data_IF_605871219056
#
_entry.id   IF_605871219056
#
_cell.length_a   1.000
_cell.length_b   1.000
_cell.length_c   1.000
_cell.angle_alpha   90.00
_cell.angle_beta   90.00
_cell.angle_gamma   90.00
#
_symmetry.space_group_name_H-M   'P 1'
#
loop_
_entity.id
_entity.type
_entity.pdbx_description
1 polymer ?
#
# COMPACT_ATOMS: atom_id res chain seq x y z
N UNK A 1 6.00 12.38 -11.01
CA UNK A 1 4.74 11.72 -11.02
C UNK A 1 4.81 10.42 -11.46
N UNK A 2 5.20 10.09 -12.91
CA UNK A 2 5.01 8.96 -13.66
C UNK A 2 6.33 7.83 -12.86
N UNK A 3 7.14 7.97 -12.55
CA UNK A 3 8.08 7.03 -11.29
C UNK A 3 7.16 6.64 -10.63
N UNK A 4 6.13 8.24 -9.73
CA UNK A 4 6.08 6.68 -8.49
C UNK A 4 4.19 6.12 -8.56
N UNK A 5 3.76 6.43 -10.42
CA UNK A 5 2.46 6.39 -10.78
C UNK A 5 3.26 4.45 -10.89
N UNK A 6 3.92 4.61 -11.65
CA UNK A 6 4.72 2.93 -12.10
C UNK A 6 4.92 2.22 -11.22
N UNK A 7 5.57 2.83 -10.21
CA UNK A 7 5.62 2.00 -8.56
C UNK A 7 4.67 1.98 -7.91
N UNK A 8 3.04 2.48 -7.94
CA UNK A 8 2.29 2.41 -7.22
C UNK A 8 1.49 0.89 -8.20
N UNK A 9 1.36 1.47 -9.59
CA UNK A 9 0.73 0.15 -10.19
C UNK A 9 1.43 -1.18 -9.95
N UNK A 10 3.13 -1.26 -9.94
CA UNK A 10 3.88 -2.40 -9.62
C UNK A 10 3.25 -3.40 -8.33
N UNK A 11 3.28 -2.37 -7.53
CA UNK A 11 3.54 -2.54 -5.98
C UNK A 11 1.92 -3.45 -5.73
N UNK A 12 0.65 -2.51 -7.04
CA UNK A 12 -0.13 -3.40 -6.57
C UNK A 12 -0.51 -5.44 -7.50
N UNK A 13 0.21 -5.06 -8.53
CA UNK A 13 -0.05 -5.88 -9.63
C UNK A 13 0.82 -6.53 -8.90
N UNK A 14 2.08 -6.83 -8.59
CA UNK A 14 2.66 -8.05 -8.06
C UNK A 14 1.96 -8.65 -7.15
N UNK A 15 1.32 -7.73 -5.82
CA UNK A 15 0.75 -8.22 -4.77
C UNK A 15 -0.35 -9.05 -5.07
N UNK A 16 -1.16 -8.66 -6.15
CA UNK A 16 -2.07 -9.53 -6.52
C UNK A 16 -1.55 -10.51 -7.27
N UNK A 17 -0.38 -10.89 -8.22
CA UNK A 17 0.48 -12.08 -8.70
C UNK A 17 0.61 -12.82 -7.86
N UNK A 18 1.67 -12.31 -7.04
CA UNK A 18 1.89 -13.24 -5.74
C UNK A 18 1.09 -14.18 -5.01
N UNK A 19 -0.25 -13.65 -4.59
CA UNK A 19 -1.32 -13.83 -4.08
C UNK A 19 -1.95 -14.86 -4.55
N UNK A 20 -2.31 -15.02 -5.66
CA UNK A 20 -2.67 -16.08 -6.83
C UNK A 20 -1.78 -16.92 -7.44
N UNK A 21 -0.52 -16.76 -7.39
CA UNK A 21 0.60 -18.00 -7.28
C UNK A 21 0.79 -18.88 -6.15
N UNK A 22 0.79 -18.02 -4.95
CA UNK A 22 0.84 -18.77 -3.69
C UNK A 22 -0.65 -19.50 -3.17
N UNK A 23 -1.56 -19.55 -3.83
CA UNK A 23 -2.87 -20.20 -3.96
C UNK A 23 -2.81 -21.27 -4.96
N UNK A 24 -2.03 -21.43 -6.12
CA UNK A 24 -1.85 -22.17 -7.26
C UNK A 24 -2.65 -21.57 -8.21
N UNK A 25 -2.91 -20.50 -8.31
CA UNK A 25 -4.40 -20.10 -9.24
C UNK A 25 -3.84 -19.56 -10.36
N UNK A 26 -4.47 -19.31 -11.57
CA UNK A 26 -3.80 -18.25 -12.56
C UNK A 26 -3.90 -16.90 -12.60
N UNK A 27 -2.55 -16.60 -13.25
CA UNK A 27 -2.90 -15.18 -12.94
C UNK A 27 -3.90 -14.11 -13.63
N UNK A 28 -4.79 -12.92 -13.30
CA UNK A 28 -5.40 -12.15 -13.89
C UNK A 28 -4.97 -11.80 -14.89
N UNK A 29 -5.70 -11.46 -15.92
CA UNK A 29 -5.00 -11.11 -17.49
C UNK A 29 -5.00 -9.82 -16.96
N UNK A 30 -3.98 -8.99 -17.56
CA UNK A 30 -4.12 -7.66 -17.59
C UNK A 30 -4.97 -6.79 -18.45
N UNK A 31 -5.13 -5.54 -18.04
CA UNK A 31 -6.26 -4.93 -18.46
C UNK A 31 -6.21 -4.81 -20.11
N UNK A 32 -7.09 -4.11 -21.06
CA UNK A 32 -6.95 -3.75 -22.55
C UNK A 32 -6.18 -2.28 -22.45
N UNK A 33 -5.06 -2.13 -22.66
CA UNK A 33 -4.78 -0.81 -22.64
C UNK A 33 -5.68 0.01 -23.62
N UNK A 34 -5.81 1.46 -23.00
CA UNK A 34 -6.70 2.29 -23.22
C UNK A 34 -5.77 3.69 -23.54
N UNK A 35 -6.19 4.34 -24.64
CA UNK A 35 -5.14 5.62 -24.92
C UNK A 35 -5.32 6.57 -24.34
N UNK A 36 -4.62 7.32 -23.79
CA UNK A 36 -4.66 8.66 -22.83
C UNK A 36 -3.80 9.32 -22.68
N UNK A 37 -3.46 10.48 -22.07
CA UNK A 37 -2.50 11.49 -21.76
C UNK A 37 -2.29 11.06 -20.33
N UNK A 38 -0.96 10.61 -19.66
CA UNK A 38 -0.96 11.00 -18.17
C UNK A 38 -0.95 12.23 -17.72
N UNK A 39 -1.98 11.63 -16.19
CA UNK A 39 -2.38 13.13 -15.53
C UNK A 39 -1.29 13.45 -15.14
N UNK A 40 -0.70 14.80 -14.88
CA UNK A 40 0.64 15.60 -14.90
C UNK A 40 0.13 16.49 -13.08
N UNK A 41 -0.96 15.90 -12.65
CA UNK A 41 -1.44 16.72 -11.41
C UNK A 41 -0.45 16.14 -10.21
N UNK A 42 -0.10 17.04 -10.03
CA UNK A 42 0.89 17.11 -8.69
C UNK A 42 0.16 18.01 -7.61
N UNK A 43 0.25 17.05 -6.36
CA UNK A 43 -0.49 18.12 -4.81
C UNK A 43 0.37 18.86 -3.98
N UNK A 44 0.13 19.92 -4.19
CA UNK A 44 0.41 21.69 -3.50
C UNK A 44 1.11 20.96 -2.52
N UNK A 45 0.99 20.35 -1.63
CA UNK A 45 1.51 20.24 -0.62
C UNK A 45 2.36 18.97 -0.32
N UNK A 46 3.02 18.55 -1.47
CA UNK A 46 3.68 17.59 -1.93
C UNK A 46 6.08 18.30 -1.59
N UNK A 47 6.02 17.94 -0.74
CA UNK A 47 7.48 18.66 -0.23
C UNK A 47 8.35 16.84 -0.26
N UNK A 48 10.19 17.58 -0.89
CA UNK A 48 10.97 16.95 -0.77
C UNK A 48 11.10 16.39 1.05
N UNK A 49 11.67 15.35 1.35
CA UNK A 49 11.65 15.11 3.06
C UNK A 49 12.53 14.06 3.12
N UNK A 50 11.74 12.93 3.76
CA UNK A 50 12.52 11.86 4.51
C UNK A 50 12.80 10.41 3.01
N UNK A 51 12.28 11.00 1.70
CA UNK A 51 12.78 9.78 0.75
C UNK A 51 13.24 10.49 -0.05
N UNK A 52 13.21 9.72 -1.46
CA UNK A 52 14.01 10.15 -3.10
C UNK A 52 12.90 11.06 -3.37
N UNK A 53 11.57 11.16 -3.48
CA UNK A 53 10.41 11.33 -3.79
C UNK A 53 10.22 12.58 -2.96
N UNK A 54 8.94 13.42 -3.54
CA UNK A 54 7.97 14.26 -2.97
C UNK A 54 7.16 13.62 -2.45
N UNK A 55 6.79 13.56 -0.81
CA UNK A 55 5.11 12.88 0.07
C UNK A 55 5.01 14.18 0.44
N UNK A 56 3.72 14.04 0.84
CA UNK A 56 2.52 14.81 1.28
C UNK A 56 2.64 14.84 2.53
N UNK A 57 2.48 15.92 3.71
CA UNK A 57 2.50 15.33 4.72
C UNK A 57 1.54 14.69 6.02
N UNK A 58 2.09 14.50 6.60
CA UNK A 58 1.30 13.13 7.77
C UNK A 58 -0.02 14.06 8.44
N UNK A 59 -0.37 15.26 8.29
CA UNK A 59 -0.87 15.80 8.72
C UNK A 59 -1.08 17.28 8.05
N UNK A 60 -2.50 18.09 8.28
CA UNK A 60 -2.81 19.33 7.87
C UNK A 60 -2.75 19.22 6.16
N UNK A 61 -3.24 18.07 5.72
CA UNK A 61 -3.81 18.22 4.49
C UNK A 61 -5.10 19.24 4.18
N UNK A 62 -4.92 20.03 3.24
CA UNK A 62 -6.21 20.55 2.74
C UNK A 62 -6.59 20.22 1.43
N UNK A 63 -7.68 20.77 0.23
CA UNK A 63 -8.43 20.50 -0.67
C UNK A 63 -8.32 19.19 -1.09
N UNK A 64 -7.94 18.71 -2.56
CA UNK A 64 -8.37 17.53 -2.68
C UNK A 64 -7.69 16.07 -2.05
N UNK A 65 -6.80 16.06 -1.69
CA UNK A 65 -5.76 15.42 -0.09
C UNK A 65 -6.68 15.20 0.95
N UNK A 66 -7.20 16.31 1.47
CA UNK A 66 -7.51 16.28 2.95
C UNK A 66 -7.91 15.25 3.75
N UNK A 67 -8.32 14.22 3.05
CA UNK A 67 -8.88 13.20 3.48
C UNK A 67 -8.16 11.57 2.71
N UNK A 68 -6.98 12.27 2.52
CA UNK A 68 -6.01 10.72 1.95
C UNK A 68 -5.86 9.54 2.98
N UNK A 69 -5.34 10.65 4.21
CA UNK A 69 -5.01 9.72 5.65
C UNK A 69 -6.35 9.30 6.63
N UNK A 70 -7.44 7.94 6.37
CA UNK A 70 -7.42 7.73 6.85
C UNK A 70 -7.30 8.12 8.82
N UNK A 71 -7.88 8.56 9.51
CA UNK A 71 -7.53 8.87 10.96
C UNK A 71 -5.86 9.04 11.57
N UNK A 72 -5.69 10.22 10.33
CA UNK A 72 -4.38 11.14 10.06
C UNK A 72 -2.71 9.76 10.28
N UNK A 73 -3.49 8.51 10.25
CA UNK A 73 -2.27 7.56 9.99
C UNK A 73 -1.53 7.39 8.82
N UNK A 74 -0.74 7.49 8.73
CA UNK A 74 0.02 6.83 7.79
C UNK A 74 1.27 6.69 7.92
N UNK A 75 2.01 5.48 7.41
CA UNK A 75 3.51 5.29 7.06
C UNK A 75 3.91 5.51 6.00
N UNK A 76 5.67 5.64 6.38
CA UNK A 76 6.23 6.34 5.11
C UNK A 76 6.31 5.71 3.83
N UNK A 77 6.07 4.08 3.97
CA UNK A 77 5.94 3.42 2.88
C UNK A 77 4.71 3.70 1.94
N UNK A 78 3.68 4.11 2.64
CA UNK A 78 2.50 4.39 2.07
C UNK A 78 2.48 5.76 1.65
N UNK A 79 2.84 6.29 2.33
CA UNK A 79 3.01 8.23 1.68
C UNK A 79 4.52 8.41 0.69
N UNK A 80 5.45 6.97 0.38
CA UNK A 80 6.12 7.42 -0.82
C UNK A 80 5.57 6.97 -1.58
N UNK A 81 3.73 6.78 -2.23
CA UNK A 81 3.00 6.85 -3.07
C UNK A 81 2.00 8.15 -3.20
N UNK A 82 2.36 9.06 -1.99
CA UNK A 82 1.65 9.79 -2.90
C UNK A 82 1.63 11.61 -3.06
N UNK A 83 2.51 11.48 -3.88
CA UNK A 83 2.92 12.28 -4.58
C UNK A 83 2.08 12.11 -6.28
N UNK A 84 1.03 10.96 -6.27
CA UNK A 84 0.33 9.99 -6.90
C UNK A 84 -1.41 10.18 -5.94
N UNK A 85 -2.17 10.51 -5.60
CA UNK A 85 -2.97 10.14 -4.89
C UNK A 85 -3.65 8.97 -4.91
N UNK A 86 -4.07 8.81 -6.24
CA UNK A 86 -4.97 7.74 -6.71
C UNK A 86 -4.08 6.07 -6.61
N UNK A 87 -2.68 6.49 -6.24
CA UNK A 87 -1.73 5.02 -6.33
C UNK A 87 -1.96 4.87 -4.52
N UNK A 88 -1.88 5.79 -3.94
CA UNK A 88 -2.29 5.54 -2.28
C UNK A 88 -3.61 5.22 -2.01
N UNK A 89 -4.65 4.93 -3.31
CA UNK A 89 -6.35 5.03 -2.47
C UNK A 89 -6.55 3.74 -3.19
N UNK A 90 -5.42 2.96 -4.27
CA UNK A 90 -5.42 2.21 -4.60
C UNK A 90 -4.64 1.07 -3.82
N UNK A 91 -3.38 1.17 -3.56
CA UNK A 91 -2.73 0.57 -2.16
C UNK A 91 -3.64 0.34 -1.27
N UNK A 92 -4.51 1.38 -0.53
CA UNK A 92 -5.47 1.38 0.77
C UNK A 92 -6.84 0.58 0.33
N UNK A 93 -7.60 0.12 -1.07
CA UNK A 93 -8.20 -0.91 -1.37
C UNK A 93 -7.76 -1.96 -1.13
N UNK A 94 -6.82 -2.10 -1.99
CA UNK A 94 -5.95 -3.65 -1.80
C UNK A 94 -5.53 -4.14 -0.67
N UNK A 95 -5.01 -3.45 0.47
CA UNK A 95 -4.38 -3.27 1.54
C UNK A 95 -5.74 -4.14 2.40
N UNK A 96 -6.74 -3.06 2.27
CA UNK A 96 -7.95 -3.95 3.27
C UNK A 96 -8.57 -5.13 2.84
N UNK A 97 -8.38 -5.67 1.74
CA UNK A 97 -8.60 -7.12 1.55
C UNK A 97 -7.67 -7.81 2.02
N UNK A 98 -6.28 -7.61 1.67
CA UNK A 98 -5.21 -8.67 2.12
C UNK A 98 -4.94 -8.50 3.58
N UNK A 99 -4.64 -7.76 4.06
CA UNK A 99 -3.95 -7.40 5.62
C UNK A 99 -5.26 -6.95 6.44
N UNK A 100 -4.52 -7.39 7.66
CA UNK A 100 -5.33 -7.30 8.82
C UNK A 100 -5.89 -5.45 9.05
N UNK A 101 -7.09 -5.57 9.75
CA UNK A 101 -7.10 -4.28 9.87
C UNK A 101 -6.68 -3.66 10.65
N UNK A 102 -6.84 -2.35 11.28
CA UNK A 102 -5.53 -1.42 12.27
C UNK A 102 -5.88 -1.62 13.75
N UNK A 103 -7.59 -2.14 13.97
CA UNK A 103 -7.67 -2.42 15.27
C UNK A 103 -6.95 -4.04 15.23
N UNK A 104 -7.41 -5.31 14.14
CA UNK A 104 -6.74 -6.09 13.89
C UNK A 104 -5.20 -6.26 14.48
N UNK A 105 -4.65 -5.46 14.15
CA UNK A 105 -3.10 -5.17 14.01
C UNK A 105 -3.01 -5.02 15.58
N UNK A 106 -3.29 -3.65 16.62
CA UNK A 106 -2.91 -3.53 17.73
C UNK A 106 -3.74 -4.55 18.55
N UNK A 107 -4.48 -5.56 18.10
CA UNK A 107 -4.87 -6.38 19.31
C UNK A 107 -3.97 -7.99 19.37
N UNK A 108 -3.09 -7.96 19.79
CA UNK A 108 -2.43 -9.24 20.15
C UNK A 108 -2.96 -10.41 20.75
N UNK A 109 -4.26 -10.69 21.59
CA UNK A 109 -4.89 -11.30 21.60
C UNK A 109 -6.07 -11.87 21.26
N UNK A 110 -6.74 -11.16 20.25
CA UNK A 110 -8.25 -11.31 19.95
C UNK A 110 -7.74 -12.88 18.49
N UNK A 111 -8.11 -13.46 18.65
CA UNK A 111 -8.65 -14.66 17.74
C UNK A 111 -9.60 -14.20 17.02
N UNK A 112 -9.25 -14.38 15.24
CA UNK A 112 -10.32 -13.88 14.56
C UNK A 112 -10.80 -15.78 14.79
N UNK A 113 -11.74 -15.93 13.40
CA UNK A 113 -12.02 -17.18 13.18
C UNK A 113 -10.86 -17.96 12.10
N UNK A 114 -9.60 -17.59 12.26
CA UNK A 114 -8.91 -17.90 11.71
C UNK A 114 -8.28 -19.35 12.16
N UNK A 115 -7.45 -20.19 11.60
CA UNK A 115 -6.82 -21.37 12.23
C UNK A 115 -5.57 -21.03 12.34
N UNK A 116 -5.02 -19.70 12.54
CA UNK A 116 -3.84 -19.66 13.18
C UNK A 116 -3.72 -17.92 14.07
N UNK A 117 -3.23 -18.15 14.96
CA UNK A 117 -3.28 -17.06 15.85
C UNK A 117 -2.49 -15.95 15.63
N UNK A 118 -2.69 -14.95 16.22
CA UNK A 118 -1.64 -13.82 15.74
C UNK A 118 -0.35 -13.52 16.12
N UNK A 119 0.00 -14.26 17.04
CA UNK A 119 1.86 -14.66 17.00
C UNK A 119 2.46 -15.67 15.82
N UNK A 120 1.47 -16.32 15.41
CA UNK A 120 1.59 -17.34 14.25
C UNK A 120 1.56 -16.54 13.12
N UNK A 121 1.04 -15.79 12.93
CA UNK A 121 0.84 -14.62 11.87
C UNK A 121 2.01 -13.95 12.19
N UNK A 122 2.26 -13.48 13.11
CA UNK A 122 4.01 -12.09 13.32
C UNK A 122 4.80 -12.97 13.31
N UNK A 123 4.86 -14.65 13.48
CA UNK A 123 5.68 -15.49 13.05
C UNK A 123 6.59 -15.54 11.43
N UNK A 124 5.38 -15.75 10.74
CA UNK A 124 5.37 -15.95 9.53
C UNK A 124 5.87 -14.83 8.47
N UNK A 125 4.99 -13.47 9.29
CA UNK A 125 5.41 -12.24 8.78
C UNK A 125 6.80 -11.90 9.03
N UNK A 126 7.68 -12.29 9.99
CA UNK A 126 9.01 -11.97 10.45
C UNK A 126 9.52 -12.78 9.65
N UNK A 127 9.20 -14.17 9.20
CA UNK A 127 10.07 -14.85 8.27
C UNK A 127 10.14 -14.46 7.42
N UNK A 128 8.75 -14.12 6.22
CA UNK A 128 9.26 -13.30 4.72
C UNK A 128 10.12 -12.49 4.70
N UNK A 129 10.01 -11.26 5.80
CA UNK A 129 10.86 -10.62 5.79
C UNK A 129 12.21 -10.90 5.57
N UNK A 130 12.68 -11.69 6.74
CA UNK A 130 13.96 -12.03 6.58
C UNK A 130 14.71 -12.71 5.49
N UNK A 131 13.46 -13.24 4.87
CA UNK A 131 13.86 -14.31 3.29
C UNK A 131 14.19 -13.17 2.68
N UNK A 132 13.35 -12.23 2.48
CA UNK A 132 13.45 -10.76 1.38
C UNK A 132 14.21 -9.78 2.12
N UNK A 133 15.12 -9.90 2.90
CA UNK A 133 16.90 -8.90 4.00
C UNK A 133 15.65 -7.92 3.95
N UNK A 134 14.25 -7.60 4.14
CA UNK A 134 13.58 -6.26 4.54
C UNK A 134 14.23 -5.87 5.97
N UNK A 135 14.66 -4.81 6.24
CA UNK A 135 15.14 -3.89 6.96
C UNK A 135 13.80 -3.30 7.67
N UNK A 136 12.49 -3.06 7.30
CA UNK A 136 11.42 -1.86 7.67
C UNK A 136 10.49 -2.67 8.41
#
# INVERSE_FOLDING_TARGET
EAYVELAGIVVCVFSIDEFHRSLGLELEPLPVPVEGSPSQYRPAQAELGTGFVAMLPKEGLTGPERDLWPNGRSANVIRALSLVPPAVKDWLALSSAQYLSMEGMENLVKQDDRSINRMQMELIAARVSAINECFY
#
